data_IF_128046242338
#
_entry.id   IF_128046242338
#
_cell.length_a   1.000
_cell.length_b   1.000
_cell.length_c   1.000
_cell.angle_alpha   90.00
_cell.angle_beta   90.00
_cell.angle_gamma   90.00
#
_symmetry.space_group_name_H-M   'P 1'
#
loop_
_entity.id
_entity.type
_entity.pdbx_description
1 polymer ?
#
# COMPACT_ATOMS: atom_id res chain seq x y z
N UNK A 1 -59.97 29.68 20.12
CA UNK A 1 -59.64 29.31 21.37
C UNK A 1 -59.14 27.88 21.36
N UNK A 2 -58.03 27.32 21.54
CA UNK A 2 -57.74 25.72 21.73
C UNK A 2 -58.26 25.38 22.97
N UNK A 3 -58.13 23.88 23.39
CA UNK A 3 -57.10 23.65 24.18
C UNK A 3 -56.96 21.68 23.46
N UNK A 4 -55.60 21.52 23.63
CA UNK A 4 -54.75 20.34 23.45
C UNK A 4 -55.18 19.47 25.02
N UNK A 5 -55.67 17.82 24.59
CA UNK A 5 -54.65 17.43 24.97
C UNK A 5 -54.80 15.55 25.40
N UNK A 6 -54.20 15.29 25.13
CA UNK A 6 -53.74 13.72 25.08
C UNK A 6 -54.60 12.36 24.14
N UNK A 7 -53.69 11.55 23.37
CA UNK A 7 -52.68 11.15 23.40
C UNK A 7 -53.61 9.38 22.95
N UNK A 8 -53.31 8.42 22.39
CA UNK A 8 -53.16 7.25 22.20
C UNK A 8 -54.40 6.45 22.45
N UNK A 9 -54.34 5.68 20.96
CA UNK A 9 -54.86 4.19 20.74
C UNK A 9 -54.56 4.31 19.41
N UNK A 10 -54.21 3.10 19.16
CA UNK A 10 -54.10 1.92 17.97
C UNK A 10 -52.77 1.90 16.73
N UNK A 11 -52.37 0.74 16.99
CA UNK A 11 -51.97 -0.10 15.80
C UNK A 11 -50.87 -1.37 16.67
N UNK A 12 -51.84 -1.63 17.34
CA UNK A 12 -51.70 -3.34 17.25
C UNK A 12 -52.06 -3.84 15.60
N UNK A 13 -50.91 -4.22 15.02
CA UNK A 13 -51.31 -5.67 14.12
C UNK A 13 -50.48 -5.39 12.81
N UNK A 14 -49.01 -5.29 12.39
CA UNK A 14 -48.87 -5.85 11.41
C UNK A 14 -47.25 -6.60 12.08
N UNK A 15 -47.51 -8.25 12.03
CA UNK A 15 -46.63 -9.19 12.77
C UNK A 15 -45.48 -9.22 11.32
N UNK A 16 -44.53 -9.34 11.01
CA UNK A 16 -43.45 -9.79 10.58
C UNK A 16 -43.66 -9.35 8.89
N UNK A 17 -42.30 -8.40 8.43
CA UNK A 17 -41.84 -8.57 7.16
C UNK A 17 -40.51 -7.27 7.31
N UNK A 18 -39.75 -8.04 8.03
CA UNK A 18 -38.32 -7.65 7.92
C UNK A 18 -37.21 -9.08 7.88
N UNK A 19 -37.67 -9.81 7.32
CA UNK A 19 -36.45 -10.80 6.86
C UNK A 19 -35.53 -10.18 5.55
N UNK A 20 -34.56 -9.82 5.79
CA UNK A 20 -33.48 -10.21 4.60
C UNK A 20 -34.02 -11.17 3.85
N UNK A 21 -33.87 -10.98 2.36
CA UNK A 21 -33.72 -11.87 1.52
C UNK A 21 -32.82 -13.56 2.29
N UNK A 22 -32.87 -14.45 2.48
CA UNK A 22 -32.38 -15.58 2.45
C UNK A 22 -31.92 -15.65 1.05
N UNK A 23 -30.46 -15.92 0.51
CA UNK A 23 -29.71 -16.45 -0.68
C UNK A 23 -30.44 -18.09 -0.55
N UNK A 24 -30.93 -18.04 -2.06
CA UNK A 24 -31.71 -19.57 -2.21
C UNK A 24 -30.88 -20.26 -2.60
N UNK A 25 -30.39 -21.31 -2.09
CA UNK A 25 -29.57 -22.46 -1.90
C UNK A 25 -29.71 -23.15 -3.17
N UNK A 26 -29.62 -22.09 -4.34
CA UNK A 26 -29.49 -22.62 -5.81
C UNK A 26 -28.75 -22.12 -6.30
N UNK A 27 -28.19 -21.36 -6.23
CA UNK A 27 -26.89 -21.11 -6.70
C UNK A 27 -25.32 -22.10 -6.81
N UNK A 28 -26.02 -22.59 -8.09
CA UNK A 28 -24.86 -23.33 -8.86
C UNK A 28 -23.25 -23.11 -8.17
N UNK A 29 -22.36 -24.35 -7.48
CA UNK A 29 -21.07 -23.69 -7.01
C UNK A 29 -19.97 -23.19 -8.31
N UNK A 30 -20.42 -22.47 -8.82
CA UNK A 30 -19.25 -21.49 -9.41
C UNK A 30 -18.26 -21.47 -8.71
N UNK A 31 -17.69 -22.83 -9.14
CA UNK A 31 -16.12 -23.14 -9.13
C UNK A 31 -15.50 -21.86 -9.35
N UNK A 32 -14.57 -21.26 -8.53
CA UNK A 32 -14.07 -19.95 -8.52
C UNK A 32 -12.54 -20.61 -9.45
N UNK A 33 -12.56 -21.58 -10.22
CA UNK A 33 -12.01 -21.98 -10.98
C UNK A 33 -12.41 -22.17 -12.88
N UNK A 34 -12.19 -20.61 -13.02
CA UNK A 34 -12.27 -20.66 -14.28
C UNK A 34 -10.72 -19.78 -15.07
N UNK A 35 -10.12 -20.78 -15.50
CA UNK A 35 -8.86 -20.53 -16.44
C UNK A 35 -9.14 -19.26 -17.28
N UNK A 36 -7.62 -18.85 -17.59
CA UNK A 36 -8.02 -17.78 -18.16
C UNK A 36 -8.67 -17.37 -19.05
N UNK A 37 -9.50 -16.19 -19.29
CA UNK A 37 -10.13 -15.88 -20.48
C UNK A 37 -9.34 -16.00 -21.73
N UNK A 38 -10.12 -16.98 -22.39
CA UNK A 38 -9.40 -17.34 -23.99
C UNK A 38 -8.69 -16.17 -24.30
N UNK A 39 -7.22 -15.65 -24.72
CA UNK A 39 -7.03 -14.57 -25.54
C UNK A 39 -6.21 -14.06 -25.28
N UNK A 40 -6.43 -13.66 -23.26
CA UNK A 40 -5.23 -13.42 -22.30
C UNK A 40 -4.09 -14.09 -22.05
N UNK A 41 -3.05 -13.91 -22.67
CA UNK A 41 -1.90 -14.41 -22.31
C UNK A 41 -0.99 -13.44 -22.08
N UNK A 42 0.23 -13.63 -21.03
CA UNK A 42 1.63 -12.99 -20.65
C UNK A 42 2.17 -13.60 -21.80
N UNK A 43 3.13 -12.79 -22.66
CA UNK A 43 4.32 -13.31 -23.39
C UNK A 43 5.66 -13.65 -22.44
N UNK A 44 6.24 -14.78 -22.40
CA UNK A 44 7.48 -14.62 -21.82
C UNK A 44 8.37 -13.38 -22.24
N UNK A 45 9.24 -12.97 -21.47
CA UNK A 45 10.00 -11.83 -21.69
C UNK A 45 11.25 -11.87 -20.76
N UNK A 46 12.63 -12.90 -21.36
CA UNK A 46 13.86 -13.19 -20.95
C UNK A 46 14.88 -12.49 -21.77
N UNK A 47 16.01 -12.81 -20.94
CA UNK A 47 16.60 -12.51 -19.45
C UNK A 47 16.02 -11.08 -18.83
N UNK A 48 15.83 -10.78 -18.04
CA UNK A 48 15.60 -10.28 -17.01
C UNK A 48 16.92 -8.66 -17.02
N UNK A 49 16.39 -7.39 -17.24
CA UNK A 49 17.35 -6.15 -17.59
C UNK A 49 18.40 -5.94 -16.90
N UNK A 50 19.37 -6.37 -17.47
CA UNK A 50 21.11 -5.68 -16.51
C UNK A 50 20.62 -4.08 -15.63
N UNK A 51 21.40 -3.89 -14.46
CA UNK A 51 20.75 -2.37 -14.03
C UNK A 51 21.89 -1.56 -14.69
N UNK A 52 22.48 -0.06 -14.44
CA UNK A 52 23.10 0.67 -14.17
C UNK A 52 22.60 1.25 -15.81
N UNK A 53 21.78 1.27 -16.86
CA UNK A 53 21.41 1.98 -17.81
C UNK A 53 20.94 3.08 -17.53
N UNK A 54 20.42 3.67 -16.84
CA UNK A 54 20.22 5.07 -16.28
C UNK A 54 21.40 5.76 -15.99
N UNK A 55 21.25 6.95 -16.51
CA UNK A 55 22.50 7.86 -16.57
C UNK A 55 22.36 8.30 -14.78
N UNK A 56 21.36 9.07 -14.75
CA UNK A 56 21.18 9.69 -13.18
C UNK A 56 21.63 8.60 -12.23
N UNK A 57 21.47 7.02 -12.37
CA UNK A 57 22.00 6.15 -11.72
C UNK A 57 23.30 5.64 -11.48
N UNK A 58 24.49 6.54 -12.35
CA UNK A 58 25.47 5.75 -12.34
C UNK A 58 26.54 5.86 -11.16
N UNK A 59 26.37 6.21 -10.60
CA UNK A 59 26.90 6.30 -9.15
C UNK A 59 26.57 5.42 -8.20
N UNK A 60 24.93 5.68 -8.12
CA UNK A 60 24.47 4.84 -7.08
C UNK A 60 25.01 3.41 -7.49
N UNK A 61 24.36 2.91 -8.76
CA UNK A 61 25.42 1.57 -8.88
C UNK A 61 26.79 1.45 -9.36
N UNK A 62 27.70 2.35 -9.29
CA UNK A 62 28.91 1.87 -9.35
C UNK A 62 29.24 1.93 -7.71
N UNK A 63 28.92 2.48 -6.63
CA UNK A 63 28.89 2.08 -5.55
C UNK A 63 28.60 0.92 -4.94
N UNK A 64 26.94 0.68 -5.34
CA UNK A 64 26.16 -0.38 -5.31
C UNK A 64 26.87 -1.62 -5.87
N UNK A 65 27.62 -1.80 -6.83
CA UNK A 65 28.66 -2.69 -7.81
C UNK A 65 30.12 -2.99 -6.77
N UNK A 66 30.54 -1.98 -6.29
CA UNK A 66 31.78 -2.24 -5.42
C UNK A 66 31.39 -2.87 -4.00
N UNK A 67 30.14 -2.88 -3.13
CA UNK A 67 29.64 -3.29 -2.54
C UNK A 67 29.54 -4.34 -2.27
N UNK A 68 28.70 -4.92 -3.25
CA UNK A 68 28.17 -6.44 -3.65
C UNK A 68 29.47 -7.55 -4.34
N UNK A 69 30.36 -6.80 -5.21
CA UNK A 69 31.55 -7.84 -5.26
C UNK A 69 31.93 -8.35 -4.42
N UNK A 70 32.51 -7.16 -3.17
CA UNK A 70 32.64 -7.90 -1.74
C UNK A 70 31.68 -8.96 -0.88
N UNK A 71 30.92 -8.92 -1.30
CA UNK A 71 29.66 -9.73 -0.66
C UNK A 71 29.89 -11.17 -0.89
N UNK A 72 29.83 -12.43 -0.01
CA UNK A 72 29.88 -14.08 -0.10
C UNK A 72 28.14 -13.67 -0.46
N UNK A 73 27.88 -14.86 -1.32
CA UNK A 73 26.48 -15.54 -1.57
C UNK A 73 25.58 -15.46 -0.54
N UNK A 74 25.83 -16.03 0.67
CA UNK A 74 25.13 -15.43 1.86
C UNK A 74 24.68 -14.60 2.48
N UNK A 75 25.69 -13.24 2.37
CA UNK A 75 25.45 -12.11 2.40
C UNK A 75 24.59 -11.40 1.30
N UNK A 76 24.52 -11.71 0.06
CA UNK A 76 23.85 -11.59 -0.76
C UNK A 76 22.10 -12.29 -0.57
N UNK A 77 21.88 -13.42 -0.38
CA UNK A 77 20.91 -14.03 -0.10
C UNK A 77 20.00 -13.08 1.04
N UNK A 78 20.72 -12.85 1.95
CA UNK A 78 20.75 -12.41 3.20
C UNK A 78 20.10 -10.53 3.20
N UNK A 79 20.76 -9.70 2.44
CA UNK A 79 19.63 -8.90 1.66
C UNK A 79 18.05 -8.66 0.73
N UNK A 80 18.17 -10.05 -0.03
CA UNK A 80 17.07 -10.41 -0.91
C UNK A 80 16.03 -11.28 -0.01
N UNK A 81 16.11 -11.30 1.33
CA UNK A 81 14.77 -12.72 1.97
C UNK A 81 14.91 -11.61 2.86
N UNK A 82 13.34 -11.52 3.13
CA UNK A 82 12.80 -11.03 4.76
C UNK A 82 13.06 -12.35 5.93
N UNK A 83 13.58 -11.46 6.99
CA UNK A 83 13.47 -12.43 8.04
C UNK A 83 12.48 -13.64 8.89
N UNK A 84 11.38 -12.93 8.09
CA UNK A 84 10.10 -13.93 8.78
C UNK A 84 8.89 -12.82 9.58
N UNK A 85 7.96 -13.10 9.22
CA UNK A 85 6.69 -12.24 9.66
C UNK A 85 7.18 -11.80 10.87
N UNK A 86 6.71 -11.00 11.69
CA UNK A 86 6.81 -10.33 12.98
C UNK A 86 8.33 -10.45 13.33
N UNK A 87 9.15 -10.94 12.75
CA UNK A 87 11.09 -11.53 13.49
C UNK A 87 11.14 -10.21 13.52
N UNK A 88 10.82 -8.82 13.23
CA UNK A 88 11.56 -7.47 13.66
C UNK A 88 10.97 -6.70 14.26
N UNK A 89 11.20 -4.96 14.51
CA UNK A 89 10.49 -4.19 14.48
C UNK A 89 9.44 -3.14 13.38
N UNK A 90 9.81 -3.91 12.02
CA UNK A 90 9.34 -3.25 11.31
C UNK A 90 8.54 -4.44 10.36
N UNK A 91 7.47 -3.93 9.57
CA UNK A 91 6.50 -4.78 9.03
C UNK A 91 7.26 -6.00 8.01
N UNK A 92 8.12 -5.38 7.54
CA UNK A 92 9.11 -6.48 6.38
C UNK A 92 10.69 -5.95 6.94
N UNK A 93 11.59 -6.53 7.40
CA UNK A 93 12.90 -6.67 7.62
C UNK A 93 13.65 -7.36 6.49
N UNK A 94 14.74 -7.09 5.96
CA UNK A 94 15.80 -7.92 5.29
C UNK A 94 17.02 -8.61 6.22
N UNK A 95 17.46 -10.03 5.96
CA UNK A 95 18.95 -9.69 6.77
C UNK A 95 19.97 -8.64 6.87
N UNK A 96 21.13 -9.02 7.71
CA UNK A 96 22.02 -8.05 7.82
C UNK A 96 23.11 -8.66 7.08
N UNK A 97 24.21 -7.32 7.09
CA UNK A 97 25.33 -7.99 6.44
C UNK A 97 26.82 -7.69 7.20
N UNK A 98 26.57 -7.95 8.62
CA UNK A 98 27.64 -7.34 9.92
C UNK A 98 29.02 -7.40 9.24
N UNK A 99 29.44 -7.80 8.96
CA UNK A 99 31.02 -8.31 7.74
C UNK A 99 31.43 -6.60 7.24
N UNK A 100 30.49 -5.99 6.59
CA UNK A 100 30.11 -5.18 6.03
C UNK A 100 29.68 -3.98 6.48
N UNK A 101 29.21 -3.75 7.57
CA UNK A 101 28.93 -2.82 8.80
C UNK A 101 27.20 -2.50 8.16
N UNK A 102 26.00 -3.55 7.30
CA UNK A 102 24.74 -3.12 6.94
C UNK A 102 24.21 -3.95 7.62
N UNK A 103 23.50 -3.34 8.59
CA UNK A 103 22.29 -3.47 8.92
C UNK A 103 21.02 -4.29 8.11
N UNK A 104 20.14 -4.57 9.20
CA UNK A 104 19.18 -4.99 8.02
C UNK A 104 18.40 -3.70 7.58
N UNK A 105 17.80 -4.04 6.80
CA UNK A 105 16.76 -2.95 6.18
C UNK A 105 15.53 -2.60 6.77
N UNK A 106 14.98 -1.84 7.29
CA UNK A 106 13.39 -1.59 7.72
C UNK A 106 12.58 -1.38 6.56
N UNK A 107 12.06 -2.35 6.28
CA UNK A 107 10.50 -2.01 5.41
C UNK A 107 9.33 -1.32 6.39
N UNK A 108 8.54 -0.49 6.81
CA UNK A 108 7.73 0.35 7.37
C UNK A 108 6.42 0.36 6.48
N UNK A 109 5.38 0.04 6.56
CA UNK A 109 3.59 1.00 6.22
C UNK A 109 3.69 2.31 6.59
N UNK A 110 3.17 3.53 6.18
CA UNK A 110 2.23 3.22 5.46
C UNK A 110 2.61 4.15 4.27
N UNK A 111 1.53 4.49 3.38
CA UNK A 111 1.32 6.06 2.01
C UNK A 111 1.09 6.97 2.97
N UNK A 112 0.68 7.53 4.23
CA UNK A 112 0.33 8.25 4.69
C UNK A 112 0.84 8.56 6.38
N UNK A 113 1.20 7.90 6.55
CA UNK A 113 1.58 7.79 8.32
C UNK A 113 3.26 6.41 8.48
N UNK A 114 3.66 6.63 9.65
CA UNK A 114 4.57 5.08 9.97
C UNK A 114 3.53 4.89 10.63
N UNK A 115 3.14 3.31 10.14
CA UNK A 115 2.14 2.58 10.82
C UNK A 115 2.98 1.80 12.76
N UNK A 116 1.96 1.43 13.04
CA UNK A 116 2.60 0.80 14.70
C UNK A 116 3.46 1.25 15.32
N UNK A 117 3.64 2.90 15.05
CA UNK A 117 4.45 3.37 16.18
C UNK A 117 3.81 4.69 16.82
N UNK A 118 4.29 4.83 17.54
CA UNK A 118 4.26 5.78 18.47
C UNK A 118 4.37 7.35 17.87
N UNK A 119 4.10 8.31 18.45
CA UNK A 119 4.04 10.15 18.38
C UNK A 119 4.69 10.37 16.98
N UNK A 120 3.65 9.97 15.97
CA UNK A 120 3.62 10.42 14.72
C UNK A 120 3.00 10.73 14.17
N UNK A 121 3.13 11.38 13.21
CA UNK A 121 1.87 12.26 12.19
C UNK A 121 1.09 10.91 11.67
N UNK A 122 -0.58 11.50 11.31
CA UNK A 122 -1.60 11.25 10.43
C UNK A 122 -1.59 12.10 9.37
N UNK A 123 -0.75 12.10 8.23
CA UNK A 123 -1.02 12.83 7.43
C UNK A 123 -2.38 12.08 6.40
N UNK A 124 -2.98 13.19 5.09
CA UNK A 124 -3.98 12.99 4.85
C UNK A 124 -3.83 12.16 3.85
N UNK A 125 -5.09 11.21 3.64
CA UNK A 125 -4.95 10.08 2.49
C UNK A 125 -4.40 10.56 1.03
N UNK A 126 -3.85 9.45 0.13
CA UNK A 126 -3.58 9.60 -1.51
C UNK A 126 -5.04 10.36 -2.13
N UNK A 127 -5.76 10.04 -2.09
CA UNK A 127 -7.07 10.52 -3.11
C UNK A 127 -7.20 12.15 -2.22
N UNK A 128 -7.37 12.35 -0.94
CA UNK A 128 -7.33 13.95 -0.50
C UNK A 128 -6.53 14.97 -0.73
N UNK A 129 -4.62 14.75 -0.87
CA UNK A 129 -3.93 15.21 -1.67
C UNK A 129 -3.86 15.29 -3.20
N UNK A 130 -4.45 14.44 -3.78
CA UNK A 130 -4.73 14.65 -5.19
C UNK A 130 -5.76 15.40 -5.64
N UNK A 131 -6.56 15.73 -4.79
CA UNK A 131 -8.13 16.56 -4.43
C UNK A 131 -7.50 18.22 -4.46
N UNK A 132 -6.19 18.29 -4.13
CA UNK A 132 -5.57 19.59 -4.16
C UNK A 132 -5.32 20.08 -5.18
N UNK A 133 -4.91 19.34 -6.41
CA UNK A 133 -4.27 19.58 -7.60
C UNK A 133 -2.71 20.33 -7.73
N UNK A 134 -2.19 20.52 -6.26
CA UNK A 134 -1.25 21.21 -5.62
C UNK A 134 0.22 19.92 -5.71
N UNK A 135 1.48 20.25 -6.23
CA UNK A 135 2.33 19.84 -5.74
C UNK A 135 3.21 19.83 -5.27
N UNK A 136 3.35 21.28 -4.93
CA UNK A 136 4.33 21.57 -3.80
C UNK A 136 3.90 20.94 -2.51
N UNK A 137 2.56 21.29 -2.16
CA UNK A 137 1.29 20.15 -1.11
C UNK A 137 1.74 18.58 -1.33
N UNK A 138 1.71 17.91 -2.20
CA UNK A 138 2.80 17.03 -2.51
C UNK A 138 3.79 16.48 -1.96
N UNK A 139 4.77 17.56 -2.54
CA UNK A 139 6.00 17.52 -2.34
C UNK A 139 6.34 17.43 -0.95
N UNK A 140 6.29 18.57 -0.18
CA UNK A 140 5.71 18.48 1.21
C UNK A 140 4.95 17.73 1.97
N UNK A 141 4.54 17.18 2.12
CA UNK A 141 3.32 15.61 2.54
C UNK A 141 4.58 14.79 2.30
N UNK A 142 5.17 14.34 1.31
CA UNK A 142 6.42 13.37 1.04
C UNK A 142 7.58 13.59 1.89
N UNK A 143 8.01 14.98 2.07
CA UNK A 143 9.43 15.51 2.72
C UNK A 143 8.73 14.90 4.28
N UNK A 144 7.97 15.26 5.00
CA UNK A 144 7.15 15.24 6.06
C UNK A 144 7.28 13.66 6.79
N UNK A 145 6.78 13.07 5.47
CA UNK A 145 7.07 11.57 5.46
C UNK A 145 7.73 10.52 5.90
N UNK A 146 8.41 11.20 4.39
CA UNK A 146 10.36 10.60 5.12
C UNK A 146 11.23 11.28 5.78
N UNK A 147 10.83 12.37 6.49
CA UNK A 147 11.73 12.86 7.99
C UNK A 147 11.36 12.00 8.67
N UNK A 148 9.78 11.60 9.39
CA UNK A 148 9.29 10.72 10.15
C UNK A 148 9.97 9.76 10.04
N UNK A 149 9.63 8.87 9.11
CA UNK A 149 10.81 7.59 8.76
C UNK A 149 11.84 7.08 8.77
N UNK A 150 12.79 8.47 8.42
CA UNK A 150 13.90 8.55 9.05
C UNK A 150 14.18 8.75 10.41
N UNK A 151 13.74 9.09 11.32
CA UNK A 151 13.36 9.46 12.68
C UNK A 151 13.53 8.24 13.35
N UNK A 152 12.96 7.25 13.04
CA UNK A 152 12.30 6.59 13.52
C UNK A 152 13.01 5.29 12.85
N UNK A 153 14.09 5.76 12.49
CA UNK A 153 15.23 4.30 11.57
C UNK A 153 14.42 3.63 10.25
N UNK A 154 13.39 4.26 9.60
CA UNK A 154 12.80 3.09 8.62
C UNK A 154 13.88 3.54 7.32
N UNK A 155 13.96 2.29 6.36
CA UNK A 155 15.08 2.96 5.30
C UNK A 155 14.10 2.89 3.97
N UNK A 156 12.82 2.10 4.11
CA UNK A 156 12.40 2.09 2.88
C UNK A 156 10.56 1.90 3.81
N UNK A 157 10.23 3.24 3.15
CA UNK A 157 8.89 4.16 3.24
C UNK A 157 7.86 2.70 1.88
N UNK A 158 6.46 2.09 2.58
CA UNK A 158 6.17 1.36 1.86
C UNK A 158 5.00 2.20 0.90
N UNK A 159 4.80 3.64 0.43
CA UNK A 159 4.76 4.19 -0.46
C UNK A 159 5.43 5.47 -1.63
N UNK A 160 4.47 6.12 -1.80
CA UNK A 160 3.25 6.43 -2.04
C UNK A 160 2.23 5.11 -2.57
N UNK A 161 0.96 5.26 -3.24
CA UNK A 161 0.13 4.34 -3.91
C UNK A 161 -0.42 5.05 -4.76
N UNK A 162 0.29 4.32 -5.99
CA UNK A 162 -0.78 4.51 -7.54
C UNK A 162 -1.45 3.35 -7.88
N UNK A 163 -1.59 2.21 -6.64
CA UNK A 163 -2.79 1.34 -7.63
C UNK A 163 -3.80 0.87 -6.13
N UNK A 164 -4.65 0.58 -5.96
CA UNK A 164 -5.71 0.85 -7.01
C UNK A 164 -5.49 2.25 -8.30
N UNK A 165 -6.05 1.99 -9.27
CA UNK A 165 -5.85 3.49 -10.04
C UNK A 165 -7.21 3.93 -10.17
N UNK A 166 -8.63 3.11 -9.68
CA UNK A 166 -9.80 3.68 -9.44
C UNK A 166 -10.79 3.00 -10.23
N UNK A 167 -10.34 2.30 -10.99
CA UNK A 167 -11.22 1.57 -12.06
C UNK A 167 -12.20 1.58 -11.91
N UNK A 168 -12.44 0.83 -10.72
CA UNK A 168 -14.03 1.07 -10.13
C UNK A 168 -14.04 1.87 -9.20
N UNK A 169 -15.37 2.46 -8.82
CA UNK A 169 -15.26 3.39 -8.05
C UNK A 169 -15.71 2.98 -6.66
N UNK A 170 -15.95 1.82 -6.25
CA UNK A 170 -16.09 0.74 -5.09
C UNK A 170 -15.14 0.13 -4.93
N UNK A 171 -13.78 0.63 -5.42
CA UNK A 171 -12.24 -0.51 -5.10
C UNK A 171 -12.00 0.32 -3.49
N UNK A 172 -11.90 -0.64 -2.71
CA UNK A 172 -11.33 -0.54 -1.30
C UNK A 172 -10.46 0.05 -0.86
N UNK A 173 -9.14 0.24 -1.97
CA UNK A 173 -8.16 0.70 -1.91
C UNK A 173 -7.94 1.89 -2.84
N UNK A 174 -8.99 2.65 -3.68
CA UNK A 174 -8.69 3.37 -4.05
C UNK A 174 -8.22 4.87 -3.68
N UNK A 175 -8.60 4.80 -1.92
CA UNK A 175 -8.34 6.12 -1.30
C UNK A 175 -6.78 6.42 -1.26
N UNK A 176 -5.90 5.25 -0.99
CA UNK A 176 -4.54 5.14 -0.66
C UNK A 176 -3.81 5.76 -1.62
N UNK A 177 -3.91 5.98 -3.05
CA UNK A 177 -3.46 6.52 -4.16
C UNK A 177 -4.57 7.73 -4.68
N UNK A 178 -3.79 8.20 -5.76
CA UNK A 178 -4.35 9.06 -6.63
C UNK A 178 -3.69 8.88 -7.98
N UNK A 179 -5.14 9.32 -9.01
CA UNK A 179 -4.90 9.48 -10.24
C UNK A 179 -3.52 9.69 -10.94
N UNK A 180 -2.93 9.05 -11.93
CA UNK A 180 -1.59 9.17 -12.66
C UNK A 180 -0.91 10.49 -13.34
N UNK A 181 -2.12 10.92 -13.34
CA UNK A 181 -2.55 12.57 -13.93
C UNK A 181 -2.09 13.58 -13.23
N UNK A 182 -2.31 13.19 -12.15
CA UNK A 182 -2.26 14.26 -10.75
C UNK A 182 -1.18 14.15 -10.03
N UNK A 183 -0.78 12.69 -10.01
CA UNK A 183 0.04 12.20 -8.76
C UNK A 183 1.16 11.71 -9.68
N UNK A 184 1.64 11.39 -10.82
CA UNK A 184 2.90 10.69 -11.65
C UNK A 184 3.19 12.20 -12.36
N UNK A 185 2.79 13.41 -12.30
CA UNK A 185 3.96 14.47 -12.45
C UNK A 185 4.54 15.38 -11.24
N UNK A 186 4.57 14.59 -10.15
CA UNK A 186 5.43 14.65 -8.99
C UNK A 186 6.63 13.87 -8.51
N UNK A 187 6.72 12.90 -9.45
CA UNK A 187 8.00 11.91 -9.14
C UNK A 187 9.39 12.62 -9.98
#
# INVERSE_FOLDING_TARGET
MAPWAHLALVCLLTPHLLASPEPDESESTTNLHTRPIEGYKSPPYYPTPPGGWIPDWSEAYSRAHHLVSSMTLAEKVNLTTGTGFFMGPCVGQTGSVPRLGIPNLCLQDSPLRIRNSDHNTAFPPGTTVGATFNKDLMSERGVGLGEEARGKGVNVLLGPSVGALGRKPRGGRNWEGCRPTICGASV
#
